data_IF_200685065372
#
_entry.id   IF_200685065372
#
_cell.length_a   1.000
_cell.length_b   1.000
_cell.length_c   1.000
_cell.angle_alpha   90.00
_cell.angle_beta   90.00
_cell.angle_gamma   90.00
#
_symmetry.space_group_name_H-M   'P 1'
#
loop_
_entity.id
_entity.type
_entity.pdbx_description
1 polymer ?
#
# COMPACT_ATOMS: atom_id res chain seq x y z
N UNK A 1 2.64 3.93 -24.02
CA UNK A 1 3.57 4.55 -23.00
C UNK A 1 3.97 3.84 -22.31
N UNK A 2 4.51 3.53 -21.59
CA UNK A 2 5.64 2.63 -20.38
C UNK A 2 5.65 3.33 -19.16
N UNK A 3 4.41 2.35 -18.21
CA UNK A 3 4.44 3.27 -17.37
C UNK A 3 5.34 2.27 -15.71
N UNK A 4 6.14 3.71 -15.65
CA UNK A 4 6.92 3.19 -14.00
C UNK A 4 6.14 2.49 -13.21
N UNK A 5 6.50 1.19 -12.63
CA UNK A 5 6.68 0.61 -11.45
C UNK A 5 7.04 0.69 -10.96
N UNK A 6 7.05 0.45 -9.28
CA UNK A 6 8.25 0.11 -7.96
C UNK A 6 7.47 -1.21 -7.50
N UNK A 7 8.04 -1.98 -6.89
CA UNK A 7 7.06 -2.96 -6.39
C UNK A 7 7.79 -2.94 -4.47
N UNK A 8 6.84 -2.47 -3.70
CA UNK A 8 7.12 -2.27 -2.44
C UNK A 8 7.82 -3.28 -1.53
N UNK A 9 8.34 -3.02 -0.36
CA UNK A 9 8.46 -4.59 0.26
C UNK A 9 8.10 -5.43 0.75
N UNK A 10 8.51 -7.01 0.90
CA UNK A 10 7.05 -7.56 1.21
C UNK A 10 6.43 -7.42 2.67
N UNK A 11 6.54 -6.67 3.21
CA UNK A 11 5.62 -6.50 4.87
C UNK A 11 4.72 -5.66 4.74
N UNK A 12 4.31 -4.96 2.85
CA UNK A 12 3.07 -4.21 2.78
C UNK A 12 2.08 -5.84 2.67
N UNK A 13 2.69 -6.41 1.59
CA UNK A 13 1.33 -7.41 1.18
C UNK A 13 1.01 -8.40 2.64
N UNK A 14 1.86 -8.82 3.41
CA UNK A 14 1.60 -9.32 4.56
C UNK A 14 0.84 -8.54 5.84
N UNK A 15 0.56 -7.21 5.41
CA UNK A 15 0.35 -6.47 5.86
C UNK A 15 -1.32 -6.54 5.68
N UNK A 16 -1.55 -6.32 4.35
CA UNK A 16 -2.97 -6.30 3.72
C UNK A 16 -3.50 -7.68 4.37
N UNK A 17 -2.81 -8.77 4.04
CA UNK A 17 -3.28 -10.13 4.58
C UNK A 17 -3.78 -10.30 5.68
N UNK A 18 -2.80 -9.83 6.82
CA UNK A 18 -3.28 -9.98 8.18
C UNK A 18 -4.45 -8.64 8.39
N UNK A 19 -4.08 -7.73 7.89
CA UNK A 19 -5.81 -6.93 8.08
C UNK A 19 -6.92 -7.74 7.06
N UNK A 20 -6.65 -8.26 6.33
CA UNK A 20 -8.37 -9.03 5.73
C UNK A 20 -8.14 -10.15 6.40
N UNK A 21 -7.33 -11.09 7.07
CA UNK A 21 -7.84 -12.21 7.88
C UNK A 21 -8.32 -11.63 9.01
N UNK A 22 -7.95 -11.11 9.44
CA UNK A 22 -8.94 -10.25 10.46
C UNK A 22 -10.13 -9.39 10.55
N UNK A 23 -10.46 -9.07 9.49
CA UNK A 23 -12.02 -8.43 9.21
C UNK A 23 -12.74 -9.59 8.47
N UNK A 24 -12.16 -10.90 8.26
CA UNK A 24 -12.98 -12.07 7.68
C UNK A 24 -13.50 -12.22 5.97
N UNK A 25 -12.34 -10.71 5.72
CA UNK A 25 -12.38 -10.73 4.25
C UNK A 25 -11.60 -12.12 3.69
N UNK A 26 -11.12 -12.92 4.21
CA UNK A 26 -10.42 -14.55 3.44
C UNK A 26 -10.95 -14.30 2.30
N UNK A 27 -12.02 -14.19 1.57
CA UNK A 27 -12.56 -14.81 0.32
C UNK A 27 -12.19 -13.63 -0.66
N UNK A 28 -11.35 -14.03 -1.56
CA UNK A 28 -10.97 -13.07 -2.99
C UNK A 28 -11.92 -11.78 -3.24
N UNK A 29 -13.12 -11.68 -3.19
CA UNK A 29 -14.50 -10.91 -3.60
C UNK A 29 -13.93 -9.33 -2.24
N UNK A 30 -14.25 -10.18 -1.38
CA UNK A 30 -14.53 -9.12 -0.17
C UNK A 30 -12.68 -8.07 -0.09
N UNK A 31 -11.75 -9.05 -0.47
CA UNK A 31 -10.73 -8.21 -0.06
C UNK A 31 -10.33 -7.19 -1.48
N UNK A 32 -10.96 -7.42 -2.41
CA UNK A 32 -10.74 -6.64 -3.50
C UNK A 32 -11.82 -5.35 -3.39
N UNK A 33 -12.76 -5.49 -2.52
CA UNK A 33 -13.80 -4.63 -2.49
C UNK A 33 -13.91 -3.38 -1.75
N UNK A 34 -12.62 -3.40 -1.17
CA UNK A 34 -11.97 -2.58 0.41
C UNK A 34 -11.10 -1.70 -0.09
N UNK A 35 -10.40 -2.07 -1.59
CA UNK A 35 -9.31 -1.33 -2.25
C UNK A 35 -9.45 -0.09 -2.56
N UNK A 36 -9.22 1.07 -2.04
CA UNK A 36 -9.39 2.44 -1.96
C UNK A 36 -8.19 2.83 -3.27
N UNK A 37 -8.50 3.63 -3.89
CA UNK A 37 -7.83 4.63 -5.17
C UNK A 37 -7.06 6.13 -4.75
N UNK A 38 -6.60 6.43 -4.43
CA UNK A 38 -6.26 7.64 -4.55
C UNK A 38 -6.80 8.68 -6.06
N UNK A 39 -6.92 9.90 -5.75
CA UNK A 39 -6.71 10.93 -7.35
C UNK A 39 -5.19 10.67 -7.33
N UNK A 40 -5.19 10.33 -8.83
CA UNK A 40 -3.69 10.72 -9.41
C UNK A 40 -2.94 11.89 -9.23
N UNK A 41 -1.94 12.30 -8.98
CA UNK A 41 -1.31 12.87 -8.23
C UNK A 41 -0.01 13.37 -9.26
N UNK A 42 0.12 14.74 -10.08
CA UNK A 42 0.74 14.87 -10.88
C UNK A 42 2.51 15.15 -9.95
N UNK A 43 3.45 14.82 -10.47
CA UNK A 43 4.39 14.76 -9.39
C UNK A 43 6.02 14.86 -11.17
N UNK A 44 6.39 16.36 -10.95
CA UNK A 44 7.55 16.42 -11.95
C UNK A 44 8.61 15.41 -11.64
N UNK A 45 9.18 15.18 -12.89
CA UNK A 45 10.20 14.58 -12.69
C UNK A 45 10.30 13.32 -14.21
N UNK A 46 11.53 12.50 -13.91
CA UNK A 46 11.37 11.02 -14.45
C UNK A 46 10.85 9.98 -13.79
N UNK A 47 9.85 9.43 -14.71
CA UNK A 47 8.89 8.39 -13.88
C UNK A 47 9.48 7.05 -13.43
N UNK A 48 11.00 6.75 -13.65
CA UNK A 48 11.55 5.78 -12.76
C UNK A 48 12.00 6.26 -11.52
N UNK A 49 12.85 7.38 -11.53
CA UNK A 49 12.94 8.04 -10.80
C UNK A 49 11.88 8.18 -9.68
N UNK A 50 11.03 8.65 -10.05
CA UNK A 50 9.73 9.33 -9.48
C UNK A 50 9.01 8.04 -8.89
N UNK A 51 9.03 7.15 -9.02
CA UNK A 51 8.26 5.78 -8.78
C UNK A 51 9.13 5.40 -7.68
N UNK A 52 10.69 5.46 -7.39
CA UNK A 52 11.72 4.84 -6.73
C UNK A 52 11.55 5.81 -5.44
N UNK A 53 11.76 7.33 -5.69
CA UNK A 53 11.45 8.22 -4.60
C UNK A 53 10.03 7.67 -3.55
N UNK A 54 9.43 7.68 -4.57
CA UNK A 54 7.69 7.53 -3.71
C UNK A 54 7.42 6.02 -3.12
N UNK A 55 8.15 5.20 -3.55
CA UNK A 55 8.55 3.79 -2.89
C UNK A 55 9.42 3.82 -1.46
N UNK A 56 10.36 4.70 -1.71
CA UNK A 56 11.52 4.84 -0.13
C UNK A 56 10.54 5.55 0.75
N UNK A 57 9.53 6.77 0.34
CA UNK A 57 8.63 7.62 1.14
C UNK A 57 7.94 7.01 1.67
N UNK A 58 7.39 6.20 0.98
CA UNK A 58 6.28 5.19 1.60
C UNK A 58 6.96 3.89 2.45
N UNK A 59 8.07 3.72 2.35
CA UNK A 59 8.74 2.74 3.05
C UNK A 59 8.97 3.33 4.23
N UNK A 60 9.23 4.55 4.31
CA UNK A 60 9.72 5.14 5.34
C UNK A 60 8.89 5.48 6.44
N UNK A 61 7.52 5.74 6.10
CA UNK A 61 6.38 6.70 6.07
C UNK A 61 5.74 5.46 6.89
N UNK A 62 5.60 4.65 6.45
CA UNK A 62 4.70 3.44 7.11
C UNK A 62 5.96 2.40 7.62
N UNK A 63 6.37 2.90 8.49
CA UNK A 63 7.20 1.74 9.22
C UNK A 63 6.42 0.77 10.45
N UNK A 64 7.20 0.23 10.96
CA UNK A 64 5.91 -1.02 11.82
C UNK A 64 5.38 -0.63 12.75
N UNK A 65 5.14 0.29 13.26
CA UNK A 65 4.40 0.75 14.13
C UNK A 65 3.14 1.37 13.46
N UNK A 66 3.42 1.96 12.78
CA UNK A 66 2.27 2.80 11.73
C UNK A 66 1.76 1.39 11.19
N UNK A 67 2.50 0.45 10.39
CA UNK A 67 1.76 -1.06 9.88
C UNK A 67 0.82 -1.76 10.93
N UNK A 68 1.22 -1.56 11.87
CA UNK A 68 0.29 -2.34 12.88
C UNK A 68 -0.69 -1.96 13.07
N UNK A 69 -0.35 -0.65 13.81
CA UNK A 69 -1.71 0.24 14.09
C UNK A 69 -3.20 0.20 13.08
N UNK A 70 -2.61 0.32 12.01
CA UNK A 70 -3.52 -0.01 10.57
C UNK A 70 -3.80 -1.19 10.34
N UNK A 71 -3.87 -2.15 10.80
CA UNK A 71 -3.81 -3.53 10.98
C UNK A 71 -5.14 -4.09 11.96
N UNK A 72 -4.51 -2.88 13.02
CA UNK A 72 -5.09 -2.97 14.33
C UNK A 72 -6.56 -2.12 14.30
N UNK A 73 -6.75 -1.18 13.25
CA UNK A 73 -7.60 -0.32 12.39
C UNK A 73 -8.29 -0.91 10.96
N UNK A 74 -8.17 -2.11 10.99
CA UNK A 74 -8.27 -3.02 9.68
C UNK A 74 -8.29 -2.06 8.41
N UNK A 75 -7.07 -1.70 8.38
CA UNK A 75 -6.61 -1.07 7.50
C UNK A 75 -7.45 0.86 6.80
N UNK A 76 -7.43 1.49 8.22
CA UNK A 76 -7.91 2.54 8.19
C UNK A 76 -6.76 3.41 9.35
N UNK A 77 -7.24 4.67 8.86
CA UNK A 77 -5.96 6.06 9.96
C UNK A 77 -7.17 7.03 9.80
#
# INVERSE_FOLDING_TARGET
RRAAKKQLPERFEQAIDRAAMKTGAAGDDAYLAEWRKSNPIEVEGDAEKVAISEAERINAEYDQEKIKSLIANDGWE
#
